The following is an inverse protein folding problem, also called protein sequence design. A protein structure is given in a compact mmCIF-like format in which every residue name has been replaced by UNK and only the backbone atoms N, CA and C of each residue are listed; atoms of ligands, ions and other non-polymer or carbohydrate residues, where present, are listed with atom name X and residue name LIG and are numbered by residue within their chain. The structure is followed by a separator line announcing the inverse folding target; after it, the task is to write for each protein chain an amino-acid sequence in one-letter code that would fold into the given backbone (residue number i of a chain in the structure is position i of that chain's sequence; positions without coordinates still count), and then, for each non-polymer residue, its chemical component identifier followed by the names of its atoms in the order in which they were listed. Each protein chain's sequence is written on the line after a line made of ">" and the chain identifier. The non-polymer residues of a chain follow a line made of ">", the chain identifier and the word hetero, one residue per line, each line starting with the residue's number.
data_IF_473169661075
#
_entry.id   IF_473169661075
#
_cell.length_a   1.000
_cell.length_b   1.000
_cell.length_c   1.000
_cell.angle_alpha   90.00
_cell.angle_beta   90.00
_cell.angle_gamma   90.00
#
_symmetry.space_group_name_H-M   'P 1'
#
loop_
_entity.id
_entity.type
_entity.pdbx_description
1 polymer ?
#
# COMPACT_ATOMS: atom_id res chain seq x y z
N UNK A 1 17.52 6.82 -14.75
CA UNK A 1 16.70 6.21 -13.28
C UNK A 1 16.10 4.40 -13.21
N UNK A 2 16.21 3.43 -14.82
CA UNK A 2 16.18 2.80 -14.78
C UNK A 2 16.79 1.41 -14.86
N UNK A 3 17.74 1.64 -13.90
CA UNK A 3 18.91 0.47 -14.03
C UNK A 3 19.18 0.39 -11.94
N UNK A 4 18.97 0.87 -10.91
CA UNK A 4 19.64 0.52 -10.01
C UNK A 4 18.48 -0.01 -8.77
N UNK A 5 17.49 -0.28 -9.12
CA UNK A 5 16.34 -1.47 -7.87
C UNK A 5 16.46 -2.70 -8.78
N UNK A 6 16.95 -3.06 -8.01
CA UNK A 6 16.87 -4.84 -7.55
C UNK A 6 15.65 -5.32 -7.10
N UNK A 7 14.91 -6.51 -7.21
CA UNK A 7 14.06 -6.53 -7.35
C UNK A 7 13.73 -7.31 -6.00
N UNK A 8 14.67 -7.59 -4.96
CA UNK A 8 14.35 -7.72 -3.43
C UNK A 8 13.33 -8.85 -3.67
N UNK A 9 13.38 -10.10 -4.32
CA UNK A 9 12.84 -11.35 -4.29
C UNK A 9 13.49 -12.12 -3.18
N UNK A 10 14.49 -12.28 -3.17
CA UNK A 10 14.63 -13.11 -2.11
C UNK A 10 14.68 -13.04 -0.39
N UNK A 11 14.81 -11.98 -0.70
CA UNK A 11 13.96 -10.88 0.74
C UNK A 11 13.01 -11.36 1.41
N UNK A 12 12.41 -10.96 0.00
CA UNK A 12 10.96 -11.26 0.01
C UNK A 12 10.02 -12.31 0.23
N UNK A 13 10.84 -13.67 -0.38
CA UNK A 13 11.14 -14.94 -0.11
C UNK A 13 11.43 -15.80 0.97
N UNK A 14 11.81 -15.36 1.90
CA UNK A 14 12.68 -15.55 2.95
C UNK A 14 11.81 -15.04 4.31
N UNK A 15 10.79 -13.88 4.10
CA UNK A 15 10.44 -12.88 5.08
C UNK A 15 8.46 -14.12 4.80
N UNK A 16 8.34 -13.76 3.73
CA UNK A 16 7.15 -15.22 3.47
C UNK A 16 7.27 -16.05 3.92
N UNK A 17 8.44 -16.64 3.83
CA UNK A 17 8.63 -18.78 4.45
C UNK A 17 7.97 -18.50 5.80
N UNK A 18 8.97 -17.18 6.56
CA UNK A 18 8.82 -16.93 7.98
C UNK A 18 7.26 -16.97 8.53
N UNK A 19 6.79 -16.10 7.49
CA UNK A 19 5.17 -16.02 7.83
C UNK A 19 4.44 -16.59 7.87
N UNK A 20 4.65 -18.08 7.02
CA UNK A 20 3.94 -19.15 6.87
C UNK A 20 4.34 -19.75 7.87
N UNK A 21 5.50 -19.52 8.33
CA UNK A 21 5.52 -21.16 9.96
C UNK A 21 5.11 -20.55 10.89
N UNK A 22 4.56 -18.83 10.83
CA UNK A 22 4.23 -17.96 11.91
C UNK A 22 2.43 -18.82 11.60
N UNK A 23 1.93 -18.42 10.35
CA UNK A 23 0.54 -19.03 10.40
C UNK A 23 0.59 -20.91 10.49
N UNK A 24 1.37 -21.24 10.28
CA UNK A 24 1.40 -22.51 11.32
C UNK A 24 1.32 -22.63 12.65
N UNK A 25 1.56 -22.04 13.30
CA UNK A 25 1.96 -21.80 14.72
C UNK A 25 0.20 -21.01 15.42
N UNK A 26 -0.08 -19.82 14.46
CA UNK A 26 -1.15 -19.37 14.85
C UNK A 26 -2.27 -19.94 13.15
N UNK A 27 -3.31 -20.58 13.52
CA UNK A 27 -4.03 -20.29 12.59
C UNK A 27 -5.34 -19.34 12.35
N UNK A 28 -5.55 -19.05 13.66
CA UNK A 28 -6.76 -18.01 13.58
C UNK A 28 -5.66 -16.94 12.55
N UNK A 29 -4.84 -15.83 13.19
CA UNK A 29 -3.91 -15.06 12.41
C UNK A 29 -3.85 -15.69 10.75
N UNK A 30 -3.56 -16.96 10.63
CA UNK A 30 -3.70 -17.04 8.69
C UNK A 30 -4.97 -16.59 8.69
N UNK A 31 -6.47 -17.07 9.41
CA UNK A 31 -7.59 -16.75 8.87
C UNK A 31 -8.08 -15.43 8.56
N UNK A 32 -7.30 -14.68 9.53
CA UNK A 32 -8.02 -13.34 9.46
C UNK A 32 -6.65 -12.66 8.01
N UNK A 33 -5.47 -13.09 8.23
CA UNK A 33 -4.89 -12.66 7.26
C UNK A 33 -5.11 -13.12 5.85
N UNK A 34 -5.71 -13.88 5.63
CA UNK A 34 -6.50 -14.70 4.34
C UNK A 34 -7.78 -13.85 3.88
N UNK A 35 -8.55 -13.31 4.63
CA UNK A 35 -9.40 -12.99 4.47
C UNK A 35 -9.50 -11.43 4.54
N UNK A 36 -8.49 -10.91 4.39
CA UNK A 36 -7.86 -9.19 4.24
C UNK A 36 -7.65 -9.51 2.74
N UNK A 37 -6.60 -11.09 2.04
CA UNK A 37 -6.07 -11.34 1.36
C UNK A 37 -7.15 -11.50 -0.26
N UNK A 38 -8.41 -11.92 0.63
CA UNK A 38 -9.27 -12.13 -0.40
C UNK A 38 -10.11 -10.90 -0.72
N UNK A 39 -10.22 -9.97 0.57
CA UNK A 39 -11.71 -8.66 0.26
C UNK A 39 -10.65 -7.95 -0.74
N UNK A 40 -9.14 -7.83 -0.45
CA UNK A 40 -8.65 -7.18 -1.37
C UNK A 40 -8.37 -7.53 -3.27
N UNK A 41 -8.75 -8.74 -3.17
CA UNK A 41 -9.20 -9.44 -4.38
C UNK A 41 -10.33 -8.81 -5.29
N UNK A 42 -11.12 -8.92 -3.68
CA UNK A 42 -12.35 -8.54 -4.53
C UNK A 42 -12.30 -6.93 -4.85
N UNK A 43 -11.99 -6.69 -4.30
CA UNK A 43 -11.90 -4.49 -4.33
C UNK A 43 -10.67 -4.42 -5.18
N UNK A 44 -10.53 -5.17 -6.07
CA UNK A 44 -9.62 -5.15 -7.20
C UNK A 44 -8.23 -4.53 -6.80
N UNK A 45 -8.12 -4.32 -5.70
CA UNK A 45 -6.21 -3.69 -5.02
C UNK A 45 -5.26 -4.89 -4.74
N UNK A 46 -5.67 -6.00 -5.01
CA UNK A 46 -4.88 -6.73 -5.97
C UNK A 46 -5.06 -7.43 -6.55
N UNK A 47 -4.13 -8.22 -8.14
CA UNK A 47 -4.60 -8.97 -9.14
C UNK A 47 -3.20 -10.20 -8.83
N UNK A 48 -3.46 -11.37 -9.54
CA UNK A 48 -2.60 -12.66 -9.64
C UNK A 48 -1.75 -12.15 -10.73
N UNK A 49 -0.56 -12.53 -10.58
CA UNK A 49 0.83 -12.00 -11.92
C UNK A 49 0.99 -13.02 -12.19
N UNK A 50 0.95 -13.55 -13.26
CA UNK A 50 1.64 -15.01 -14.51
C UNK A 50 3.26 -14.34 -14.57
N UNK A 51 4.14 -15.05 -14.04
CA UNK A 51 5.59 -14.81 -14.41
C UNK A 51 6.00 -15.37 -15.07
N UNK A 52 6.22 -13.82 -16.09
CA UNK A 52 6.73 -14.30 -17.84
C UNK A 52 8.59 -14.06 -17.28
N UNK A 53 8.87 -14.48 -18.96
CA UNK A 53 10.03 -14.00 -18.84
C UNK A 53 10.46 -12.29 -19.27
N UNK A 54 10.88 -11.48 -18.38
CA UNK A 54 11.32 -10.10 -18.86
C UNK A 54 11.86 -9.76 -20.03
N UNK A 55 10.97 -9.13 -20.67
CA UNK A 55 11.72 -8.40 -22.12
C UNK A 55 12.96 -7.47 -21.92
N UNK A 56 13.58 -6.96 -22.64
CA UNK A 56 14.78 -6.13 -22.52
C UNK A 56 13.70 -4.85 -22.53
N UNK A 57 14.24 -3.98 -21.67
CA UNK A 57 13.53 -2.45 -21.64
C UNK A 57 12.55 -2.58 -20.34
N UNK A 58 11.99 -3.50 -20.11
CA UNK A 58 10.86 -3.77 -19.10
C UNK A 58 10.96 -2.98 -17.87
N UNK A 59 9.97 -2.63 -17.26
CA UNK A 59 9.37 -2.07 -16.15
C UNK A 59 10.58 -2.82 -15.33
N UNK A 60 11.08 -1.75 -13.80
CA UNK A 60 11.62 -2.20 -12.96
C UNK A 60 10.17 -2.99 -12.23
N UNK A 61 10.92 -4.42 -11.22
CA UNK A 61 9.89 -5.25 -10.86
C UNK A 61 10.25 -5.14 -9.44
N UNK A 62 9.39 -5.45 -8.26
CA UNK A 62 10.14 -4.88 -6.77
C UNK A 62 9.23 -5.72 -6.13
N UNK A 63 9.68 -6.93 -5.14
CA UNK A 63 9.05 -7.88 -4.29
C UNK A 63 8.82 -7.26 -2.87
N UNK A 64 7.55 -6.71 -2.53
CA UNK A 64 7.32 -5.96 -1.05
C UNK A 64 7.36 -7.67 -0.20
N UNK A 65 8.22 -7.91 1.27
CA UNK A 65 8.13 -8.31 2.40
C UNK A 65 6.79 -7.90 2.42
N UNK A 66 5.76 -8.47 3.36
CA UNK A 66 4.32 -8.01 3.96
C UNK A 66 4.37 -8.79 5.49
N UNK A 67 3.69 -7.53 6.05
CA UNK A 67 3.53 -8.40 7.52
C UNK A 67 2.38 -8.20 8.25
N UNK A 68 1.92 -8.32 9.79
CA UNK A 68 0.42 -7.80 10.41
C UNK A 68 0.64 -6.81 11.33
N UNK A 69 0.23 -5.63 11.75
CA UNK A 69 0.31 -5.21 12.96
C UNK A 69 -1.08 -5.67 13.40
N UNK A 70 -1.42 -6.19 15.20
CA UNK A 70 -2.31 -6.09 15.64
C UNK A 70 -2.83 -4.88 16.21
N UNK A 71 -4.21 -4.66 16.05
CA UNK A 71 -4.80 -3.23 16.00
C UNK A 71 -6.41 -3.96 17.13
N UNK A 72 -5.52 -4.15 18.56
CA UNK A 72 -6.33 -4.36 20.14
C UNK A 72 -7.63 -3.42 20.11
N UNK A 73 -7.59 -2.66 19.68
CA UNK A 73 -8.48 -1.47 19.90
C UNK A 73 -9.45 -1.68 18.84
N UNK A 74 -9.17 -2.58 17.95
CA UNK A 74 -10.74 -2.61 16.78
C UNK A 74 -11.27 -4.16 17.03
N UNK A 75 -12.55 -3.83 17.13
CA UNK A 75 -13.51 -5.10 17.42
C UNK A 75 -13.93 -6.01 15.85
N UNK A 76 -13.50 -5.41 14.41
CA UNK A 76 -14.07 -6.07 13.08
C UNK A 76 -13.07 -6.15 12.81
N UNK A 77 -12.06 -5.81 12.63
CA UNK A 77 -10.41 -6.35 11.88
C UNK A 77 -9.32 -6.20 12.79
N UNK A 78 -8.81 -7.25 13.40
CA UNK A 78 -8.22 -7.15 14.52
C UNK A 78 -6.45 -7.07 13.81
N UNK A 79 -6.22 -7.05 12.40
CA UNK A 79 -4.76 -6.79 11.88
C UNK A 79 -4.98 -5.89 10.80
N UNK A 80 -3.90 -5.56 10.05
CA UNK A 80 -3.87 -4.80 9.27
C UNK A 80 -2.38 -5.33 8.66
N UNK A 81 -2.52 -5.70 7.06
CA UNK A 81 -1.26 -6.03 6.22
C UNK A 81 -0.44 -4.50 5.93
N UNK A 82 0.68 -4.58 6.31
CA UNK A 82 2.16 -3.48 5.88
C UNK A 82 2.63 -4.35 5.17
N UNK A 83 2.65 -3.63 4.27
CA UNK A 83 4.36 -3.96 2.95
C UNK A 83 4.82 -3.07 3.17
N UNK A 84 6.29 -3.72 3.19
CA UNK A 84 7.51 -3.05 3.88
C UNK A 84 8.21 -2.17 2.33
N UNK A 85 8.03 -1.19 2.21
CA UNK A 85 8.68 -0.70 1.02
C UNK A 85 10.27 -0.21 1.61
N UNK A 86 10.29 -0.11 2.30
CA UNK A 86 11.64 -0.01 3.01
C UNK A 86 12.98 -0.86 2.87
N UNK A 87 12.32 -2.11 2.78
CA UNK A 87 12.67 -3.27 2.64
C UNK A 87 14.05 -3.71 1.44
N UNK A 88 15.16 -4.01 2.06
CA UNK A 88 16.24 -4.36 0.90
C UNK A 88 17.31 -5.31 1.43
N UNK A 89 17.57 -5.92 -0.14
CA UNK A 89 18.89 -6.76 0.54
C UNK A 89 19.77 -6.26 0.92
N UNK A 90 21.11 -6.80 1.44
CA UNK A 90 22.64 -5.90 1.48
C UNK A 90 23.43 -5.50 0.15
N UNK A 91 24.03 -3.95 0.78
CA UNK A 91 24.16 -3.24 -0.17
C UNK A 91 23.37 -2.77 -1.28
N UNK A 92 21.80 -3.15 -1.41
CA UNK A 92 20.70 -2.71 -2.39
C UNK A 92 19.64 -1.85 -1.71
N UNK A 93 19.51 -1.27 -2.94
CA UNK A 93 18.28 0.36 -2.40
C UNK A 93 16.75 -0.64 -2.14
N UNK A 94 16.74 0.15 -1.13
CA UNK A 94 14.97 -0.40 -1.18
C UNK A 94 13.58 0.56 -2.42
N UNK A 95 12.66 -0.24 -2.47
CA UNK A 95 11.79 1.02 -3.45
C UNK A 95 11.89 2.47 -2.86
N UNK A 96 11.79 2.22 -1.71
CA UNK A 96 11.70 3.85 -1.14
C UNK A 96 12.35 4.81 -1.27
N UNK A 97 14.00 4.11 -1.55
CA UNK A 97 15.43 4.99 -2.05
C UNK A 97 14.74 5.45 -3.19
N UNK A 98 14.33 4.46 -4.16
CA UNK A 98 13.84 4.72 -5.22
C UNK A 98 13.09 5.91 -5.39
N UNK A 99 11.96 6.20 -4.78
CA UNK A 99 11.11 6.83 -5.04
C UNK A 99 11.32 8.24 -5.01
N UNK A 100 10.83 8.84 -5.55
CA UNK A 100 10.52 10.66 -5.35
C UNK A 100 9.36 10.76 -4.10
N UNK A 101 9.85 11.51 -3.50
CA UNK A 101 9.24 11.76 -2.12
C UNK A 101 7.34 12.77 -2.65
N UNK A 102 8.19 13.54 -3.80
CA UNK A 102 7.10 14.87 -4.01
C UNK A 102 7.60 16.22 -3.05
N UNK A 103 6.78 16.75 -3.49
CA UNK A 103 6.87 18.32 -2.87
C UNK A 103 5.45 18.09 -1.20
N UNK A 104 6.11 18.32 -0.23
CA UNK A 104 5.24 18.17 1.05
C UNK A 104 3.61 18.88 0.68
N UNK A 105 2.86 18.68 0.20
CA UNK A 105 1.26 19.32 0.02
C UNK A 105 0.47 19.35 1.42
N UNK A 106 0.69 18.62 2.49
CA UNK A 106 0.15 18.63 3.68
C UNK A 106 0.00 20.59 4.37
N UNK A 107 -0.89 20.82 4.41
CA UNK A 107 -1.28 21.86 5.37
C UNK A 107 -0.48 22.35 6.85
N UNK A 108 -0.31 23.36 6.81
CA UNK A 108 0.08 23.61 8.24
C UNK A 108 -0.63 23.39 9.17
N UNK A 109 0.11 22.31 10.33
CA UNK A 109 -1.03 21.94 11.16
C UNK A 109 -1.44 23.11 12.40
N UNK A 110 -0.63 24.11 12.69
CA UNK A 110 -0.80 25.23 13.17
C UNK A 110 -1.91 25.81 12.58
N UNK A 111 -2.03 26.39 11.15
CA UNK A 111 -2.58 27.05 10.16
C UNK A 111 -3.70 26.24 10.32
N UNK A 112 -3.90 24.98 10.12
CA UNK A 112 -4.90 24.42 10.12
C UNK A 112 -5.99 24.16 11.60
N UNK A 113 -5.35 23.94 12.16
CA UNK A 113 -5.94 23.88 13.83
C UNK A 113 -6.83 25.51 14.00
N UNK A 114 -5.82 26.62 13.42
CA UNK A 114 -6.28 28.17 13.98
C UNK A 114 -7.60 28.07 12.64
N UNK A 115 -7.73 27.72 11.65
CA UNK A 115 -9.10 27.73 10.98
C UNK A 115 -10.04 27.02 11.10
N UNK A 116 -9.92 25.60 11.69
CA UNK A 116 -10.90 25.27 12.25
C UNK A 116 -11.79 25.83 13.50
N UNK A 117 -10.80 26.31 14.47
CA UNK A 117 -11.63 27.26 15.93
C UNK A 117 -11.86 28.74 14.80
N UNK A 118 -11.70 28.92 13.80
CA UNK A 118 -12.78 30.25 13.07
C UNK A 118 -13.65 30.38 13.01
N UNK A 119 -14.25 29.69 13.15
CA UNK A 119 -15.91 29.49 13.13
C UNK A 119 -16.80 28.70 14.15
N UNK A 120 -17.75 28.75 13.98
CA UNK A 120 -18.52 28.20 15.63
C UNK A 120 -18.96 26.73 15.12
N UNK A 121 -18.94 26.59 13.83
CA UNK A 121 -19.29 25.33 13.34
C UNK A 121 -18.38 24.61 12.37
N UNK A 122 -17.69 23.57 12.25
CA UNK A 122 -16.96 22.59 11.54
C UNK A 122 -17.09 21.41 11.48
N UNK A 123 -16.97 20.78 10.06
CA UNK A 123 -17.25 19.35 9.44
C UNK A 123 -15.93 18.62 9.28
N UNK A 124 -15.45 17.40 10.09
CA UNK A 124 -14.78 16.64 9.73
C UNK A 124 -15.48 15.31 8.88
N UNK A 125 -14.70 14.98 8.26
CA UNK A 125 -14.86 13.62 7.40
C UNK A 125 -13.40 12.95 7.66
N UNK A 126 -13.85 11.08 7.28
CA UNK A 126 -12.61 10.77 7.04
C UNK A 126 -12.89 9.65 6.08
N UNK A 127 -11.58 9.93 5.23
CA UNK A 127 -11.56 8.87 3.78
C UNK A 127 -11.16 7.52 4.53
N UNK A 128 -11.88 6.65 4.49
CA UNK A 128 -11.84 4.67 4.69
C UNK A 128 -10.58 4.61 3.73
N UNK A 129 -9.73 4.05 4.14
CA UNK A 129 -8.77 3.64 3.20
C UNK A 129 -8.30 4.18 2.17
N UNK A 130 -7.83 5.55 2.41
CA UNK A 130 -7.57 6.99 1.95
C UNK A 130 -6.58 6.60 0.71
N UNK A 131 -5.63 5.72 0.81
CA UNK A 131 -4.29 5.43 0.01
C UNK A 131 -5.15 4.54 -1.22
N UNK A 132 -5.58 3.20 -0.43
CA UNK A 132 -6.09 2.35 -1.76
C UNK A 132 -7.46 3.06 -2.65
N UNK A 133 -7.89 4.20 -2.40
CA UNK A 133 -8.71 4.52 -3.73
C UNK A 133 -7.92 5.31 -4.60
N UNK A 134 -6.76 4.95 -4.51
CA UNK A 134 -5.43 6.01 -5.86
C UNK A 134 -4.93 4.73 -6.29
N UNK A 135 -5.70 4.36 -7.78
CA UNK A 135 -5.03 3.90 -8.63
C UNK A 135 -3.56 4.12 -9.00
N UNK A 136 -2.70 2.80 -8.90
CA UNK A 136 -1.22 2.74 -9.86
C UNK A 136 -1.61 2.74 -11.00
N UNK A 137 -0.54 3.26 -12.11
CA UNK A 137 -0.77 3.28 -13.44
C UNK A 137 -0.36 2.04 -13.69
N UNK A 138 -0.61 0.86 -15.26
CA UNK A 138 -0.11 -0.49 -14.84
C UNK A 138 0.92 -0.56 -15.33
N UNK A 139 1.92 0.44 -15.68
CA UNK A 139 3.36 -0.21 -15.76
C UNK A 139 4.07 0.40 -14.47
N UNK A 140 3.23 0.20 -13.64
CA UNK A 140 4.16 0.67 -12.07
C UNK A 140 3.62 -0.09 -11.52
N UNK A 141 2.54 -1.09 -11.66
CA UNK A 141 2.04 -1.96 -10.47
C UNK A 141 3.45 -3.02 -10.52
N UNK A 142 4.53 -3.60 -10.89
CA UNK A 142 5.23 -4.17 -10.93
C UNK A 142 6.31 -4.33 -9.74
N UNK A 143 6.35 -2.61 -9.65
CA UNK A 143 7.14 -2.31 -8.38
C UNK A 143 6.52 -2.93 -7.24
N UNK A 144 5.03 -3.62 -6.96
CA UNK A 144 4.26 -3.48 -6.10
C UNK A 144 4.41 -5.41 -5.78
N UNK A 145 4.57 -5.91 -6.13
CA UNK A 145 4.37 -7.71 -6.10
C UNK A 145 4.77 -8.58 -4.21
N UNK A 146 4.46 -8.79 -4.24
CA UNK A 146 4.14 -9.59 -3.21
C UNK A 146 3.89 -11.40 -3.17
N UNK A 147 4.35 -12.03 -2.41
CA UNK A 147 4.18 -13.41 -2.21
C UNK A 147 3.15 -13.68 -1.57
N UNK A 148 2.48 -14.39 -2.07
CA UNK A 148 1.26 -15.57 -1.20
C UNK A 148 0.97 -16.81 -1.33
N UNK A 149 0.79 -17.43 -0.42
CA UNK A 149 -0.09 -18.64 -0.22
C UNK A 149 -1.58 -18.78 0.37
N UNK A 150 -2.09 -19.36 -0.70
CA UNK A 150 -3.67 -19.53 -0.78
C UNK A 150 -4.19 -20.77 0.98
N UNK A 151 -3.34 -22.10 0.24
CA UNK A 151 -3.73 -22.87 1.42
C UNK A 151 -2.22 -23.55 1.93
N UNK A 152 -2.28 -23.54 3.70
CA UNK A 152 -1.32 -23.85 4.21
C UNK A 152 -0.96 -25.48 4.01
N UNK A 153 -0.79 -25.75 3.51
CA UNK A 153 0.42 -26.83 3.59
C UNK A 153 1.67 -26.97 4.28
N UNK A 154 2.57 -27.53 4.33
CA UNK A 154 3.89 -27.54 4.64
C UNK A 154 4.94 -26.64 3.17
N UNK A 155 4.89 -25.85 3.44
CA UNK A 155 5.72 -25.14 2.59
C UNK A 155 5.86 -25.10 0.94
N UNK A 156 4.78 -25.94 -0.13
CA UNK A 156 5.37 -26.40 -1.07
C UNK A 156 5.69 -25.12 -1.87
N UNK A 157 6.92 -24.44 -2.48
CA UNK A 157 7.19 -23.76 -3.33
C UNK A 157 6.15 -23.47 -4.45
N UNK A 158 5.82 -24.83 -5.15
CA UNK A 158 5.01 -24.63 -6.23
C UNK A 158 3.41 -24.40 -6.19
N UNK A 159 2.76 -24.43 -5.22
CA UNK A 159 1.85 -23.35 -4.40
C UNK A 159 1.66 -22.11 -4.08
N UNK A 160 3.26 -21.43 -4.05
CA UNK A 160 3.35 -19.98 -4.07
C UNK A 160 2.72 -18.71 -5.10
N UNK A 161 1.96 -18.38 -4.74
CA UNK A 161 1.49 -17.27 -5.67
C UNK A 161 2.20 -16.09 -5.90
N UNK A 162 1.97 -15.65 -6.69
CA UNK A 162 2.71 -13.89 -6.99
C UNK A 162 1.40 -12.73 -7.12
N UNK A 163 1.11 -11.81 -6.47
CA UNK A 163 0.23 -11.16 -6.29
C UNK A 163 1.16 -9.50 -6.87
N UNK A 164 0.06 -8.66 -7.29
CA UNK A 164 0.55 -6.89 -7.15
C UNK A 164 -0.30 -6.26 -6.91
N UNK A 165 0.14 -5.40 -6.32
CA UNK A 165 -0.82 -4.48 -6.04
C UNK A 165 -0.98 -3.32 -6.97
N UNK A 166 -2.62 -2.66 -7.40
CA UNK A 166 -3.25 -1.68 -8.18
C UNK A 166 -3.38 -0.37 -7.65
N UNK A 167 -2.91 -0.48 -6.64
CA UNK A 167 -3.32 0.74 -5.73
C UNK A 167 -2.57 1.30 -4.91
N UNK A 168 -2.07 2.79 -4.39
CA UNK A 168 -0.90 3.40 -3.57
C UNK A 168 -1.26 2.82 -2.27
N UNK A 169 0.18 2.48 -2.04
CA UNK A 169 0.06 2.20 -0.64
C UNK A 169 0.79 2.92 0.60
N UNK A 170 -0.01 2.25 1.51
CA UNK A 170 0.46 2.88 2.98
C UNK A 170 2.28 2.85 2.85
N UNK A 171 3.00 3.85 3.60
CA UNK A 171 4.54 3.76 3.95
C UNK A 171 5.36 3.47 2.72
N UNK A 172 5.13 3.88 1.32
CA UNK A 172 5.86 4.22 0.37
C UNK A 172 6.28 6.23 0.69
N UNK A 173 7.82 6.12 0.30
CA UNK A 173 7.97 7.84 0.09
C UNK A 173 7.10 8.52 -0.50
N UNK A 174 6.64 8.09 -1.62
CA UNK A 174 5.71 9.10 -2.51
C UNK A 174 4.34 8.84 -2.52
N UNK A 175 3.81 8.05 -1.38
CA UNK A 175 2.12 7.86 -1.07
C UNK A 175 1.77 8.93 -0.65
N UNK A 176 2.36 10.16 0.63
CA UNK A 176 1.87 11.19 1.10
C UNK A 176 2.03 12.02 0.19
N UNK A 177 2.17 12.60 -0.84
CA UNK A 177 2.41 13.54 -1.72
C UNK A 177 1.21 13.09 -2.95
N UNK A 178 1.29 11.73 -3.52
CA UNK A 178 0.08 11.16 -3.96
C UNK A 178 -1.36 11.36 -3.53
N UNK A 179 -1.60 11.24 -2.24
CA UNK A 179 -2.79 11.50 -1.40
C UNK A 179 -3.45 13.07 -1.39
N UNK A 180 -2.68 13.85 -1.26
CA UNK A 180 -2.24 14.90 -1.06
C UNK A 180 -2.27 15.94 -2.03
N UNK A 181 -1.74 15.30 -3.06
CA UNK A 181 -2.47 16.06 -4.85
C UNK A 181 -3.33 15.49 -4.71
N UNK A 182 -3.56 14.62 -4.96
CA UNK A 182 -5.58 13.99 -5.46
C UNK A 182 -6.58 14.68 -4.55
N UNK A 183 -6.52 14.68 -3.60
CA UNK A 183 -7.68 15.26 -2.69
C UNK A 183 -7.50 16.93 -3.31
N UNK A 184 -6.41 17.83 -3.29
CA UNK A 184 -6.58 19.00 -3.63
C UNK A 184 -6.87 18.87 -4.99
N UNK A 185 -6.77 18.17 -6.06
CA UNK A 185 -7.71 18.08 -7.94
C UNK A 185 -8.46 18.17 -7.64
N UNK A 186 -9.22 17.21 -6.75
CA UNK A 186 -10.68 16.88 -6.68
C UNK A 186 -11.25 17.98 -5.69
N UNK A 187 -10.58 18.55 -4.89
CA UNK A 187 -11.37 19.89 -4.33
C UNK A 187 -11.86 21.52 -4.85
N UNK A 188 -10.06 21.07 -6.13
CA UNK A 188 -10.22 22.06 -7.20
C UNK A 188 -11.43 22.21 -7.81
N UNK A 189 -11.66 21.22 -8.73
CA UNK A 189 -12.44 20.48 -9.47
C UNK A 189 -14.02 20.36 -8.89
N UNK A 190 -14.34 20.24 -8.01
CA UNK A 190 -15.57 20.62 -7.06
C UNK A 190 -15.65 22.09 -7.24
N UNK A 191 -16.50 22.32 -8.45
CA UNK A 191 -17.19 24.01 -8.41
C UNK A 191 -18.43 23.63 -7.60
N UNK A 192 -18.27 23.88 -6.55
CA UNK A 192 -19.41 24.14 -5.00
C UNK A 192 -19.59 25.77 -5.85
N UNK A 193 -21.07 25.40 -6.00
CA UNK A 193 -21.72 26.62 -5.85
C UNK A 193 -22.16 26.65 -4.70
N UNK A 194 -21.69 27.46 -4.04
CA UNK A 194 -21.56 27.46 -2.58
C UNK A 194 -21.73 29.18 -2.69
N UNK A 195 -23.11 29.48 -2.56
CA UNK A 195 -23.70 30.37 -2.16
C UNK A 195 -23.82 30.38 -0.32
N UNK A 196 -22.03 30.53 0.17
CA UNK A 196 -21.95 31.16 0.91
C UNK A 196 -22.72 32.64 0.75
N UNK A 197 -23.37 32.63 1.38
CA UNK A 197 -23.83 34.07 1.65
C UNK A 197 -22.91 34.71 1.83
N UNK A 198 -22.35 36.41 1.34
CA UNK A 198 -21.87 37.04 1.50
C UNK A 198 -22.65 37.71 2.44
N UNK A 199 -22.26 38.16 3.50
CA UNK A 199 -22.81 38.93 4.54
C UNK A 199 -21.56 39.89 4.38
#
# INVERSE_FOLDING_TARGET
>A
MKHLLDDNRSVALNRHSKLVKRFNRDKLLFKDYKKIIDDYSKENIIESVIETPKLQGSHPTFYLPHTCVKRLDKTTTKIRIVFEGSSHGENQLSLNDCLNSGVNLNPDLSELILKFREYPIAYTADIEKAFLQIELHEQDRDVARFFWTEILNDYDPKSLQVYRLTRVLFGLTSSPFMLAATIRHHLKNITINFLILQR
#
